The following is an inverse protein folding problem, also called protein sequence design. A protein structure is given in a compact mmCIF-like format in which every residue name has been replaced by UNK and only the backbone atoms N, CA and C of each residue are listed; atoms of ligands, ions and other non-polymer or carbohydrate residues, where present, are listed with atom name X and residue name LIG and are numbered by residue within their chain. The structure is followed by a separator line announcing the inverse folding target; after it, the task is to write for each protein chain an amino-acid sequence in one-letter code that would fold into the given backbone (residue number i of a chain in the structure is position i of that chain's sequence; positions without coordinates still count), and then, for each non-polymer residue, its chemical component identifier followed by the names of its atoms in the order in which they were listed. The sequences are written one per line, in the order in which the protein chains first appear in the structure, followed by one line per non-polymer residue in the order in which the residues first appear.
data_IF_345714481845
#
_entry.id   IF_345714481845
#
_cell.length_a   1.000
_cell.length_b   1.000
_cell.length_c   1.000
_cell.angle_alpha   90.00
_cell.angle_beta   90.00
_cell.angle_gamma   90.00
#
_symmetry.space_group_name_H-M   'P 1'
#
loop_
_entity.id
_entity.type
_entity.pdbx_description
1 polymer ?
#
# COMPACT_ATOMS: atom_id res chain seq x y z
N UNK A 1 0.31 -16.71 -18.63
CA UNK A 1 -0.01 -16.24 -17.38
C UNK A 1 -0.98 -17.12 -16.83
N UNK A 2 -1.56 -17.57 -15.93
CA UNK A 2 -2.58 -18.14 -15.25
C UNK A 2 -3.15 -17.07 -14.84
N UNK A 3 -5.24 -17.22 -14.36
CA UNK A 3 -6.20 -15.93 -13.88
C UNK A 3 -6.90 -17.17 -13.38
N UNK A 4 -6.99 -17.49 -12.10
CA UNK A 4 -7.79 -17.63 -11.10
C UNK A 4 -8.66 -16.85 -10.55
N UNK A 5 -9.80 -17.00 -9.96
CA UNK A 5 -10.78 -16.19 -9.07
C UNK A 5 -11.25 -17.32 -8.19
N UNK A 6 -11.81 -17.34 -7.28
CA UNK A 6 -12.60 -17.85 -6.08
C UNK A 6 -13.28 -16.62 -5.07
N UNK A 7 -14.45 -17.14 -5.26
CA UNK A 7 -15.29 -16.80 -3.62
C UNK A 7 -15.66 -17.40 -2.95
N UNK A 8 -14.62 -17.44 -1.68
CA UNK A 8 -14.94 -18.44 -0.91
C UNK A 8 -15.49 -17.44 0.65
N UNK A 9 -15.79 -18.41 1.38
CA UNK A 9 -16.48 -18.20 3.18
C UNK A 9 -15.10 -18.15 3.57
N UNK A 10 -14.60 -17.19 3.85
CA UNK A 10 -13.51 -16.87 5.26
C UNK A 10 -14.13 -16.62 6.37
N UNK A 11 -13.32 -17.47 7.19
CA UNK A 11 -13.24 -16.68 8.93
C UNK A 11 -12.54 -16.36 9.40
N UNK A 12 -12.86 -15.82 10.65
CA UNK A 12 -11.95 -15.38 11.95
C UNK A 12 -12.01 -15.38 13.16
N UNK A 13 -11.05 -15.67 13.93
CA UNK A 13 -11.33 -16.20 15.26
C UNK A 13 -10.84 -14.25 16.26
N UNK A 14 -12.17 -14.17 16.93
CA UNK A 14 -12.17 -13.18 17.73
C UNK A 14 -12.70 -12.40 18.90
N UNK A 15 -12.11 -11.91 20.13
CA UNK A 15 -13.44 -11.55 21.48
C UNK A 15 -14.51 -10.97 20.79
N UNK A 16 -15.81 -11.71 21.12
CA UNK A 16 -17.00 -11.53 21.30
C UNK A 16 -17.02 -9.67 21.00
N UNK A 17 -17.52 -9.08 19.95
CA UNK A 17 -17.96 -7.66 20.08
C UNK A 17 -19.19 -7.26 18.94
N UNK A 18 -20.16 -6.48 19.74
CA UNK A 18 -21.06 -5.82 18.76
C UNK A 18 -20.59 -5.64 17.31
N UNK A 19 -21.49 -6.08 16.45
CA UNK A 19 -21.24 -5.52 14.95
C UNK A 19 -20.26 -6.30 14.17
N UNK A 20 -19.10 -7.16 14.72
CA UNK A 20 -17.95 -7.84 14.64
C UNK A 20 -18.58 -9.71 13.93
N UNK A 21 -18.78 -9.44 12.73
CA UNK A 21 -19.14 -10.62 11.62
C UNK A 21 -17.73 -11.62 11.94
N UNK A 22 -18.15 -13.25 11.98
CA UNK A 22 -16.67 -14.34 12.28
C UNK A 22 -16.79 -14.76 10.60
N UNK A 23 -17.13 -14.49 10.35
CA UNK A 23 -17.57 -14.28 8.68
C UNK A 23 -18.04 -14.10 7.86
N UNK A 24 -17.29 -13.80 6.24
CA UNK A 24 -17.28 -13.21 4.97
C UNK A 24 -17.59 -13.76 3.67
N UNK A 25 -17.86 -13.57 2.38
CA UNK A 25 -17.62 -13.94 1.59
C UNK A 25 -16.07 -12.98 0.53
N UNK A 26 -14.95 -13.37 -0.02
CA UNK A 26 -14.26 -12.79 -0.44
C UNK A 26 -14.10 -12.58 -1.51
N UNK A 27 -14.24 -11.71 -2.56
CA UNK A 27 -13.95 -12.74 -4.03
C UNK A 27 -12.39 -12.05 -4.61
N UNK A 28 -11.97 -13.12 -4.78
CA UNK A 28 -10.28 -13.51 -4.78
C UNK A 28 -10.04 -13.52 -6.55
N UNK A 29 -9.41 -12.44 -6.83
CA UNK A 29 -8.73 -12.72 -8.43
C UNK A 29 -7.26 -12.73 -8.30
N UNK A 30 -6.51 -13.51 -9.35
CA UNK A 30 -4.99 -13.45 -8.55
C UNK A 30 -4.64 -14.14 -10.24
N UNK A 31 -3.20 -13.28 -11.14
CA UNK A 31 -3.08 -13.26 -11.82
C UNK A 31 -1.59 -13.79 -11.67
N UNK A 32 -1.16 -15.06 -12.33
CA UNK A 32 0.40 -15.98 -12.05
C UNK A 32 0.89 -15.99 -13.34
N UNK A 33 2.29 -15.31 -13.02
CA UNK A 33 2.99 -15.73 -14.23
C UNK A 33 3.52 -14.69 -15.25
N UNK A 34 2.15 -13.64 -15.03
CA UNK A 34 2.63 -11.82 -15.51
C UNK A 34 4.06 -11.24 -14.35
N UNK A 35 4.49 -10.70 -15.71
CA UNK A 35 5.62 -9.62 -15.35
C UNK A 35 5.39 -8.01 -15.14
N UNK A 36 4.50 -7.59 -15.89
CA UNK A 36 4.59 -6.73 -16.53
C UNK A 36 3.25 -6.01 -15.17
N UNK A 37 3.12 -4.57 -15.05
CA UNK A 37 1.98 -3.70 -14.29
C UNK A 37 0.59 -4.49 -15.09
N UNK A 38 0.71 -4.87 -16.72
CA UNK A 38 -0.64 -5.36 -16.86
C UNK A 38 -1.87 -6.37 -16.10
N UNK A 39 -1.11 -7.03 -15.32
CA UNK A 39 -1.58 -7.43 -14.11
C UNK A 39 -2.54 -7.40 -13.12
N UNK A 40 -1.24 -6.06 -12.89
CA UNK A 40 -2.34 -4.82 -12.03
C UNK A 40 -3.43 -4.17 -12.20
N UNK A 41 -3.11 -3.85 -13.44
CA UNK A 41 -4.56 -3.04 -14.39
C UNK A 41 -5.35 -4.10 -14.92
N UNK A 42 -5.10 -4.99 -15.09
CA UNK A 42 -6.55 -5.98 -15.32
C UNK A 42 -7.48 -5.94 -14.25
N UNK A 43 -6.98 -6.56 -12.99
CA UNK A 43 -7.26 -6.50 -11.57
C UNK A 43 -7.90 -5.00 -11.08
N UNK A 44 -7.56 -4.28 -11.23
CA UNK A 44 -8.10 -2.98 -11.16
C UNK A 44 -9.01 -2.93 -11.84
N UNK A 45 -8.72 -3.10 -13.25
CA UNK A 45 -9.95 -2.55 -14.04
C UNK A 45 -11.44 -3.48 -14.15
N UNK A 46 -10.81 -5.32 -13.60
CA UNK A 46 -12.10 -5.95 -12.90
C UNK A 46 -13.12 -5.57 -11.78
N UNK A 47 -11.92 -5.03 -11.02
CA UNK A 47 -12.78 -4.08 -9.55
C UNK A 47 -13.86 -3.02 -10.33
N UNK A 48 -13.21 -1.74 -11.12
CA UNK A 48 -13.58 -1.04 -11.64
C UNK A 48 -15.17 -1.22 -12.40
N UNK A 49 -15.05 -2.47 -13.41
CA UNK A 49 -16.13 -2.80 -14.14
C UNK A 49 -17.17 -3.37 -13.11
N UNK A 50 -16.72 -4.30 -12.11
CA UNK A 50 -17.91 -4.96 -10.90
C UNK A 50 -18.44 -3.43 -10.34
N UNK A 51 -18.07 -1.90 -10.03
CA UNK A 51 -18.24 -1.21 -9.34
C UNK A 51 -19.57 -0.76 -10.47
N UNK A 52 -18.82 -0.33 -11.61
CA UNK A 52 -19.98 -0.19 -12.75
C UNK A 52 -20.84 -1.14 -12.50
N UNK A 53 -21.09 -2.01 -12.53
CA UNK A 53 -22.04 -3.15 -13.38
C UNK A 53 -23.35 -3.08 -11.60
N UNK A 54 -22.87 -2.60 -10.81
CA UNK A 54 -23.99 -2.31 -9.35
C UNK A 54 -24.13 -1.30 -9.51
N UNK A 55 -24.07 -0.29 -10.33
CA UNK A 55 -24.19 1.16 -10.54
C UNK A 55 -23.73 2.16 -9.37
N UNK A 56 -21.96 1.79 -8.86
CA UNK A 56 -21.60 2.84 -8.19
C UNK A 56 -20.40 3.69 -9.47
N UNK A 57 -20.55 4.87 -8.86
CA UNK A 57 -19.55 5.57 -9.80
C UNK A 57 -18.34 5.91 -8.89
N UNK A 58 -17.66 6.64 -9.70
CA UNK A 58 -15.92 6.73 -9.91
C UNK A 58 -16.33 8.13 -8.77
N UNK A 59 -17.33 8.96 -8.42
CA UNK A 59 -17.94 9.77 -7.35
C UNK A 59 -17.89 9.28 -6.04
N UNK A 60 -18.01 8.27 -6.41
CA UNK A 60 -19.06 7.50 -5.25
C UNK A 60 -17.42 6.64 -4.19
N UNK A 61 -16.92 5.87 -5.31
CA UNK A 61 -15.23 5.24 -4.89
C UNK A 61 -14.10 5.41 -5.32
N UNK A 62 -13.08 5.58 -5.10
CA UNK A 62 -11.61 5.80 -5.07
C UNK A 62 -10.98 4.43 -5.21
N UNK A 63 -10.13 4.07 -5.76
CA UNK A 63 -9.02 2.83 -5.82
C UNK A 63 -7.53 3.63 -5.61
N UNK A 64 -6.83 3.68 -4.31
CA UNK A 64 -5.11 3.75 -3.61
C UNK A 64 -4.51 2.94 -4.51
N UNK A 65 -3.85 3.51 -5.25
CA UNK A 65 -2.39 2.70 -5.25
C UNK A 65 -1.07 3.29 -5.17
N UNK A 66 -0.66 2.19 -4.42
CA UNK A 66 1.01 2.39 -4.06
C UNK A 66 1.79 1.05 -4.65
N UNK A 67 3.00 1.26 -4.64
CA UNK A 67 4.13 0.30 -4.65
C UNK A 67 5.12 0.52 -3.34
N UNK A 68 5.47 -1.09 -2.88
CA UNK A 68 5.69 -0.92 -2.09
C UNK A 68 7.47 -1.11 -2.58
N UNK A 69 8.08 -1.29 -3.43
CA UNK A 69 9.30 -0.49 -4.10
C UNK A 69 9.23 0.54 -3.98
N UNK A 70 8.66 1.49 -4.52
CA UNK A 70 8.80 3.28 -3.90
C UNK A 70 9.53 2.83 -2.57
N UNK A 71 8.48 2.71 -1.68
CA UNK A 71 8.15 2.97 -0.22
C UNK A 71 9.90 2.23 0.56
N UNK A 72 10.33 1.15 -0.20
CA UNK A 72 11.32 0.72 0.09
C UNK A 72 12.66 1.61 -0.63
N UNK A 73 12.52 2.08 -1.43
CA UNK A 73 13.58 3.34 -1.87
C UNK A 73 13.89 4.42 -1.19
N UNK A 74 12.23 4.73 -0.56
CA UNK A 74 12.14 5.89 0.36
C UNK A 74 13.14 5.27 1.57
N UNK A 75 12.31 4.62 2.17
CA UNK A 75 13.54 4.20 3.52
C UNK A 75 14.51 3.50 3.54
N UNK A 76 15.33 3.28 1.92
CA UNK A 76 16.72 2.96 1.91
C UNK A 76 17.75 4.64 1.82
N UNK A 77 16.69 5.67 1.43
CA UNK A 77 17.07 6.58 1.09
C UNK A 77 17.34 7.64 2.80
N UNK A 78 16.44 7.14 3.68
CA UNK A 78 16.55 7.70 4.81
C UNK A 78 17.31 7.09 5.92
N UNK A 79 18.31 6.01 5.36
CA UNK A 79 19.39 5.03 6.07
C UNK A 79 18.62 3.46 6.87
N UNK A 80 17.53 3.75 6.74
CA UNK A 80 17.05 2.25 6.96
C UNK A 80 16.93 0.97 6.50
N UNK A 81 17.48 0.30 7.18
CA UNK A 81 17.98 -0.97 6.51
C UNK A 81 17.34 -2.41 5.88
N UNK A 82 17.01 -3.04 4.81
CA UNK A 82 16.16 -3.85 4.65
C UNK A 82 15.11 -4.97 5.65
N UNK A 83 16.06 -5.28 6.11
CA UNK A 83 15.81 -6.04 7.68
C UNK A 83 14.37 -5.49 8.29
N UNK A 84 14.58 -4.09 8.66
CA UNK A 84 13.48 -3.22 9.50
C UNK A 84 12.11 -3.12 8.11
N UNK A 85 12.35 -3.29 6.79
CA UNK A 85 11.20 -2.89 6.02
C UNK A 85 9.84 -3.55 6.63
N UNK A 86 10.06 -4.30 6.77
CA UNK A 86 8.69 -5.30 7.51
C UNK A 86 7.97 -4.84 8.55
N UNK A 87 8.68 -4.29 9.12
CA UNK A 87 7.96 -3.91 10.88
C UNK A 87 7.84 -2.24 10.59
N UNK A 88 8.63 -1.43 9.57
CA UNK A 88 8.33 -0.55 9.04
C UNK A 88 7.31 -0.18 8.70
N UNK A 89 6.74 -0.78 7.75
CA UNK A 89 5.38 -0.77 6.63
C UNK A 89 4.45 -1.41 7.96
N UNK A 90 4.42 -1.89 9.00
CA UNK A 90 3.30 -2.52 10.23
C UNK A 90 3.40 -0.92 10.98
N UNK A 91 4.29 -0.25 11.69
CA UNK A 91 3.91 0.88 11.69
C UNK A 91 3.49 2.20 11.24
N UNK A 92 3.70 2.32 9.76
CA UNK A 92 3.24 3.50 8.85
C UNK A 92 1.43 3.24 8.48
N UNK A 93 1.38 1.56 8.38
CA UNK A 93 -0.05 1.54 8.20
C UNK A 93 -1.18 1.63 8.94
N UNK A 94 -0.17 2.32 10.48
CA UNK A 94 -0.98 2.96 11.72
C UNK A 94 -0.77 4.13 11.88
N UNK A 95 -0.80 4.96 10.96
CA UNK A 95 -0.62 6.30 10.50
C UNK A 95 -1.88 7.02 10.38
N UNK A 96 -3.08 6.37 9.77
CA UNK A 96 -4.08 6.73 9.37
C UNK A 96 -5.36 6.58 11.03
N UNK A 97 -4.67 5.71 12.06
CA UNK A 97 -5.28 5.52 13.35
C UNK A 97 -4.95 6.31 14.33
N UNK A 98 -3.25 6.36 14.61
CA UNK A 98 -2.60 7.03 15.48
C UNK A 98 -2.16 8.56 15.67
N UNK A 99 -1.94 8.60 14.15
CA UNK A 99 -1.24 9.77 13.73
C UNK A 99 0.44 9.96 13.84
N UNK A 100 0.78 11.31 13.03
CA UNK A 100 1.81 11.37 12.76
C UNK A 100 2.99 11.41 14.19
N UNK A 101 2.63 11.83 14.89
CA UNK A 101 3.64 12.13 16.31
C UNK A 101 3.75 10.93 16.45
N UNK A 102 2.81 10.01 17.05
CA UNK A 102 2.91 8.55 17.52
C UNK A 102 3.48 7.54 16.87
N UNK A 103 3.36 7.78 15.47
CA UNK A 103 4.27 7.07 14.30
C UNK A 103 5.78 7.34 14.68
N UNK A 104 5.71 8.98 14.39
CA UNK A 104 7.34 8.89 14.79
C UNK A 104 8.23 8.23 16.02
N UNK A 105 7.18 8.36 16.91
CA UNK A 105 7.80 7.99 18.20
C UNK A 105 7.87 6.62 18.00
N UNK A 106 7.07 5.86 17.72
CA UNK A 106 7.27 4.27 17.19
C UNK A 106 8.50 3.96 16.58
N UNK A 107 9.16 4.71 15.50
CA UNK A 107 9.84 4.63 14.53
C UNK A 107 11.07 4.88 15.51
N UNK A 108 11.19 5.79 16.39
CA UNK A 108 12.23 5.82 17.41
C UNK A 108 12.81 4.91 18.11
N UNK A 109 11.05 4.59 18.68
CA UNK A 109 11.73 3.37 19.59
C UNK A 109 11.98 1.99 18.74
N UNK A 110 12.47 2.15 17.60
CA UNK A 110 12.89 0.87 17.08
C UNK A 110 14.23 1.01 15.79
N UNK A 111 14.66 2.17 16.51
CA UNK A 111 16.45 3.25 16.23
C UNK A 111 16.34 3.63 14.74
N UNK A 112 14.82 3.98 14.29
CA UNK A 112 15.13 5.20 13.29
C UNK A 112 15.66 6.47 14.05
N UNK A 113 16.38 7.11 13.22
CA UNK A 113 16.58 8.60 13.53
C UNK A 113 15.39 9.19 13.54
N UNK A 114 15.27 10.41 14.33
CA UNK A 114 13.58 11.47 14.56
C UNK A 114 13.62 11.83 13.27
N UNK A 115 14.52 12.84 12.66
CA UNK A 115 14.71 13.45 11.22
C UNK A 115 13.77 12.58 10.13
N UNK A 116 14.70 11.40 10.43
CA UNK A 116 14.45 10.18 9.16
C UNK A 116 13.12 9.96 9.91
N UNK A 117 12.04 9.42 10.42
CA UNK A 117 11.00 9.58 11.03
C UNK A 117 10.13 10.15 10.90
N UNK A 118 10.40 11.20 10.46
CA UNK A 118 9.54 12.97 10.46
C UNK A 118 9.55 13.11 8.65
N UNK A 119 10.55 12.70 8.50
CA UNK A 119 10.99 12.67 6.46
C UNK A 119 10.04 11.47 5.91
N UNK A 120 10.21 10.44 6.47
CA UNK A 120 9.16 8.93 6.25
C UNK A 120 7.64 9.65 6.25
N UNK A 121 7.03 10.25 7.12
CA UNK A 121 5.30 10.60 7.73
C UNK A 121 4.86 11.72 6.84
N UNK A 122 6.42 12.72 6.00
CA UNK A 122 5.95 13.72 5.18
C UNK A 122 5.87 12.43 3.72
N UNK A 123 6.92 11.91 3.71
CA UNK A 123 6.59 11.53 1.90
C UNK A 123 5.37 10.08 1.97
N UNK A 124 5.13 10.24 3.08
CA UNK A 124 3.49 9.36 3.03
C UNK A 124 2.35 10.13 2.94
N UNK A 125 2.43 11.27 3.13
CA UNK A 125 1.29 12.25 3.08
C UNK A 125 1.80 13.11 1.40
N UNK A 126 2.45 12.93 0.83
CA UNK A 126 3.08 13.47 -0.75
C UNK A 126 1.66 12.62 -1.78
N UNK A 127 0.85 13.55 -2.50
CA UNK A 127 -0.33 13.61 -3.35
C UNK A 127 -0.19 13.16 -4.72
N UNK A 128 1.12 13.75 -4.96
CA UNK A 128 1.16 13.49 -6.58
C UNK A 128 2.59 12.75 -6.95
N UNK A 129 2.43 12.00 -8.21
CA UNK A 129 3.90 11.25 -8.28
C UNK A 129 4.98 12.18 -8.89
N UNK A 130 4.85 13.36 -9.15
CA UNK A 130 5.81 14.68 -9.53
C UNK A 130 6.55 15.36 -8.08
N UNK A 131 5.21 15.13 -6.99
CA UNK A 131 6.16 15.36 -5.67
C UNK A 131 7.29 14.25 -5.31
N UNK A 132 6.45 13.15 -5.22
CA UNK A 132 7.67 11.89 -5.14
C UNK A 132 8.80 11.65 -6.59
N UNK A 133 8.72 11.99 -7.29
CA UNK A 133 9.74 12.26 -8.54
C UNK A 133 10.88 13.06 -7.57
N UNK A 134 10.19 14.35 -7.10
CA UNK A 134 11.49 15.62 -6.37
C UNK A 134 11.85 15.13 -5.20
N UNK A 135 10.45 14.27 -4.47
CA UNK A 135 11.83 13.28 -3.34
C UNK A 135 12.64 12.41 -3.23
N UNK A 136 12.19 11.76 -4.75
CA UNK A 136 13.40 10.44 -4.93
C UNK A 136 14.52 11.03 -5.94
N UNK A 137 14.36 12.16 -6.49
CA UNK A 137 15.23 12.22 -7.32
C UNK A 137 16.45 11.41 -8.13
N UNK A 138 17.54 11.55 -8.74
CA UNK A 138 17.95 10.37 -9.59
C UNK A 138 18.10 9.59 -8.87
N UNK A 139 18.31 9.17 -7.75
CA UNK A 139 18.16 7.56 -6.82
C UNK A 139 17.12 6.66 -7.70
N UNK A 140 16.60 6.73 -8.69
CA UNK A 140 15.96 5.56 -9.19
C UNK A 140 16.19 4.28 -9.35
N UNK A 141 17.02 3.60 -7.61
CA UNK A 141 16.87 2.73 -7.93
C UNK A 141 16.66 1.03 -8.68
N UNK A 142 15.37 1.70 -9.93
CA UNK A 142 15.40 0.76 -10.78
C UNK A 142 13.73 0.51 -11.13
N UNK A 143 14.03 1.98 -11.38
CA UNK A 143 12.28 2.20 -12.61
C UNK A 143 10.91 2.39 -11.41
N UNK A 144 11.12 2.12 -10.14
CA UNK A 144 9.92 1.80 -8.94
C UNK A 144 8.78 2.95 -9.67
N UNK A 145 9.31 4.31 -9.41
CA UNK A 145 8.85 5.43 -10.23
C UNK A 145 7.66 5.45 -11.54
N UNK A 146 8.69 5.40 -12.72
CA UNK A 146 8.45 5.11 -13.91
C UNK A 146 7.68 4.05 -14.04
N UNK A 147 7.27 2.52 -13.28
CA UNK A 147 6.35 1.63 -13.10
C UNK A 147 5.07 2.21 -12.97
N UNK A 148 5.15 3.53 -11.64
CA UNK A 148 3.55 3.79 -11.23
C UNK A 148 2.85 4.98 -12.20
N UNK A 149 3.80 5.62 -13.35
CA UNK A 149 3.68 6.57 -14.40
C UNK A 149 3.46 6.02 -16.04
N UNK A 150 3.45 4.38 -16.33
CA UNK A 150 3.35 3.69 -16.86
C UNK A 150 2.00 3.23 -17.02
#
# INVERSE_FOLDING_TARGET
PVKWFSVPQCWRFETVQRGRKREHYQWNMDIIGEKSVAAEIELLAAVVDFFRAIGIKSTDVGLKVNSRRVLSAILTKFGIAADQFPFVCVIVDKLDKIGADAVVELLVGQGVEEDAGRQIVASLSLKSVDELKGLMGDTDDGGAVEELVT
#
